data_IF_760500837028
#
_entry.id   IF_760500837028
#
_cell.length_a   1.000
_cell.length_b   1.000
_cell.length_c   1.000
_cell.angle_alpha   90.00
_cell.angle_beta   90.00
_cell.angle_gamma   90.00
#
_symmetry.space_group_name_H-M   'P 1'
#
loop_
_entity.id
_entity.type
_entity.pdbx_description
1 polymer ?
#
# COMPACT_ATOMS: atom_id res chain seq x y z
N UNK A 1 7.84 -2.70 -18.12
CA UNK A 1 8.11 -3.70 -17.19
C UNK A 1 7.99 -2.45 -15.82
N UNK A 2 7.26 -2.90 -14.92
CA UNK A 2 6.25 -2.08 -14.06
C UNK A 2 6.94 -1.46 -12.85
N UNK A 3 6.58 -0.12 -12.13
CA UNK A 3 7.13 0.09 -11.24
C UNK A 3 6.46 -0.36 -10.02
N UNK A 4 5.80 -1.71 -10.01
CA UNK A 4 5.75 -2.41 -8.98
C UNK A 4 6.45 -2.78 -8.04
N UNK A 5 7.76 -2.85 -8.68
CA UNK A 5 8.75 -3.42 -7.72
C UNK A 5 9.79 -2.55 -6.95
N UNK A 6 9.38 -1.52 -7.79
CA UNK A 6 10.41 -0.32 -6.60
C UNK A 6 10.49 -0.39 -5.53
N UNK A 7 11.35 -0.20 -4.43
CA UNK A 7 11.48 0.16 -3.39
C UNK A 7 12.68 1.53 -3.44
N UNK A 8 12.09 2.75 -3.20
CA UNK A 8 13.10 3.96 -3.22
C UNK A 8 13.44 4.03 -2.04
N UNK A 9 14.35 4.62 -1.40
CA UNK A 9 14.67 4.97 -0.08
C UNK A 9 13.47 6.34 0.19
N UNK A 10 12.76 6.72 1.49
CA UNK A 10 12.29 7.96 1.69
C UNK A 10 13.31 8.94 1.33
N UNK A 11 14.37 8.50 1.38
CA UNK A 11 15.06 10.19 1.17
C UNK A 11 15.24 10.52 -0.35
N UNK A 12 14.57 9.65 -1.37
CA UNK A 12 14.74 9.78 -2.62
C UNK A 12 13.53 9.98 -2.96
N UNK A 13 12.55 9.91 -2.59
CA UNK A 13 11.30 10.32 -2.39
C UNK A 13 11.08 11.21 -2.13
N UNK A 14 11.51 11.62 -1.04
CA UNK A 14 11.36 13.35 -0.61
C UNK A 14 12.00 14.14 -1.26
N UNK A 15 13.44 13.38 -2.17
CA UNK A 15 13.75 15.13 -2.87
C UNK A 15 13.34 14.85 -4.26
N UNK A 16 12.39 13.70 -4.57
CA UNK A 16 12.02 14.23 -5.66
C UNK A 16 10.12 14.69 -5.53
N UNK A 17 9.73 14.87 -4.20
CA UNK A 17 8.56 15.44 -4.33
C UNK A 17 9.40 17.03 -3.92
N UNK A 18 10.18 17.39 -3.69
CA UNK A 18 10.76 18.83 -3.02
C UNK A 18 11.05 19.48 -4.41
N UNK A 19 11.33 19.04 -5.49
CA UNK A 19 11.31 19.52 -6.94
C UNK A 19 10.27 19.75 -7.45
N UNK A 20 8.94 19.54 -7.40
CA UNK A 20 7.13 19.40 -7.28
C UNK A 20 6.54 20.56 -6.66
N UNK A 21 7.05 19.69 -5.45
CA UNK A 21 6.20 20.78 -4.15
C UNK A 21 6.93 21.79 -3.50
N UNK A 22 7.00 23.02 -3.18
CA UNK A 22 7.26 24.12 -2.22
C UNK A 22 7.23 23.26 -0.97
N UNK A 23 6.38 22.75 -0.37
CA UNK A 23 7.02 21.96 0.79
C UNK A 23 6.42 20.76 0.47
N UNK A 24 7.06 19.85 0.68
CA UNK A 24 6.69 18.26 0.74
C UNK A 24 6.08 17.48 1.71
N UNK A 25 6.60 18.37 2.83
CA UNK A 25 5.92 17.59 4.26
C UNK A 25 4.89 16.97 3.97
N UNK A 26 3.22 17.51 3.70
CA UNK A 26 2.08 17.40 3.75
C UNK A 26 1.65 16.15 2.80
N UNK A 27 2.78 15.98 2.03
CA UNK A 27 2.51 15.13 1.14
C UNK A 27 3.17 13.87 1.76
N UNK A 28 4.21 14.27 1.97
CA UNK A 28 5.12 12.85 2.80
C UNK A 28 4.54 12.10 3.77
N UNK A 29 3.97 13.00 4.74
CA UNK A 29 3.04 12.23 5.55
C UNK A 29 1.42 11.58 5.33
N UNK A 30 1.77 11.17 3.82
CA UNK A 30 0.27 10.36 3.15
C UNK A 30 1.35 8.78 2.58
N UNK A 31 2.57 9.05 2.18
CA UNK A 31 3.34 8.43 1.76
C UNK A 31 3.26 6.61 2.51
N UNK A 32 3.00 5.95 1.92
CA UNK A 32 3.01 4.07 3.07
C UNK A 32 4.85 3.88 2.24
N UNK A 33 4.82 3.32 3.58
CA UNK A 33 5.96 3.55 4.46
C UNK A 33 6.83 1.97 4.39
N UNK A 34 7.69 1.34 4.08
CA UNK A 34 7.94 -0.01 5.07
C UNK A 34 9.42 0.13 5.43
N UNK A 35 9.28 -0.21 6.75
CA UNK A 35 10.50 -0.46 7.80
C UNK A 35 11.28 -1.57 8.01
N UNK A 36 12.47 -1.37 8.06
CA UNK A 36 13.00 -2.60 8.02
C UNK A 36 14.65 -2.51 8.75
N UNK A 37 15.51 -3.12 8.76
CA UNK A 37 16.88 -2.61 9.84
C UNK A 37 17.62 -2.12 8.78
N UNK A 38 17.48 -2.29 7.32
CA UNK A 38 18.34 -1.28 6.69
C UNK A 38 17.83 -0.29 6.33
N UNK A 39 16.60 0.22 6.45
CA UNK A 39 16.15 1.86 6.16
C UNK A 39 14.20 1.76 6.09
N UNK A 40 14.14 2.87 5.80
CA UNK A 40 12.92 3.24 5.55
C UNK A 40 12.89 3.42 3.89
N UNK A 41 11.73 2.56 3.36
CA UNK A 41 11.45 2.95 2.40
C UNK A 41 10.18 2.66 1.86
N UNK A 42 9.59 3.64 0.30
CA UNK A 42 8.29 3.51 0.21
C UNK A 42 8.02 2.74 -1.36
N UNK A 43 7.04 1.82 -1.48
CA UNK A 43 6.44 0.51 -2.11
C UNK A 43 6.22 1.58 -3.37
N UNK A 44 6.56 0.91 -4.86
CA UNK A 44 6.46 2.03 -5.64
C UNK A 44 4.97 1.54 -6.53
N UNK A 45 4.21 0.42 -5.52
CA UNK A 45 2.61 0.82 -6.61
C UNK A 45 2.10 1.49 -6.19
N UNK A 46 2.11 2.70 -4.89
CA UNK A 46 1.68 3.84 -4.50
C UNK A 46 1.79 4.96 -5.64
N UNK A 47 2.93 4.69 -6.50
CA UNK A 47 2.73 5.63 -7.66
C UNK A 47 2.37 5.67 -8.71
N UNK A 48 1.76 6.34 -9.55
CA UNK A 48 2.02 5.79 -11.25
C UNK A 48 3.42 6.06 -11.99
N UNK A 49 3.10 5.72 -13.16
CA UNK A 49 4.32 6.47 -14.03
C UNK A 49 4.63 7.88 -14.00
N UNK A 50 3.98 8.86 -13.78
CA UNK A 50 4.20 10.28 -13.72
C UNK A 50 4.27 10.53 -12.34
N UNK A 51 4.59 9.76 -11.53
CA UNK A 51 5.08 9.75 -9.59
C UNK A 51 3.82 10.62 -8.99
N UNK A 52 2.80 10.42 -9.63
CA UNK A 52 1.40 11.22 -8.62
C UNK A 52 1.06 9.97 -8.25
N UNK A 53 0.92 10.31 -6.63
CA UNK A 53 -0.53 9.22 -6.16
C UNK A 53 -1.06 8.20 -6.69
N UNK A 54 -1.19 6.99 -7.10
CA UNK A 54 -2.39 6.27 -7.36
C UNK A 54 -3.32 6.61 -6.11
N UNK A 55 -4.78 7.15 -6.53
CA UNK A 55 -5.79 7.38 -5.80
C UNK A 55 -6.17 6.19 -5.06
N UNK A 56 -6.52 5.39 -5.62
CA UNK A 56 -6.84 3.70 -4.70
C UNK A 56 -6.00 3.48 -3.83
N UNK A 57 -4.72 3.41 -3.65
CA UNK A 57 -3.71 2.90 -3.63
C UNK A 57 -3.60 4.52 -1.84
N UNK A 58 -4.38 5.63 -2.10
CA UNK A 58 -4.10 6.31 -1.08
C UNK A 58 -5.51 6.37 -0.52
N UNK A 59 -6.50 6.37 -1.12
CA UNK A 59 -7.89 5.69 -0.13
C UNK A 59 -7.72 4.68 0.47
N UNK A 60 -7.22 3.25 0.25
CA UNK A 60 -7.14 2.10 1.13
C UNK A 60 -6.16 2.57 2.03
N UNK A 61 -4.85 3.07 1.91
CA UNK A 61 -3.87 3.07 2.88
C UNK A 61 -4.49 4.34 4.07
N UNK A 62 -5.58 5.45 3.91
CA UNK A 62 -6.03 6.60 4.73
C UNK A 62 -7.11 5.39 5.53
N UNK A 63 -7.87 4.21 5.10
CA UNK A 63 -8.85 3.58 5.63
C UNK A 63 -8.03 2.35 6.62
N UNK A 64 -6.42 1.91 6.20
CA UNK A 64 -5.86 1.06 6.76
C UNK A 64 -5.54 1.66 7.84
N UNK A 65 -5.12 3.59 7.76
CA UNK A 65 -5.04 3.79 9.13
C UNK A 65 -5.42 4.26 10.08
N UNK A 66 -6.94 3.96 9.65
CA UNK A 66 -8.00 4.23 10.38
C UNK A 66 -8.21 2.99 11.36
N UNK A 67 -8.03 2.15 10.66
CA UNK A 67 -8.18 0.62 11.32
C UNK A 67 -6.74 0.23 12.22
N UNK A 68 -6.08 1.14 12.37
CA UNK A 68 -4.28 1.36 12.95
C UNK A 68 -3.58 0.07 12.45
N UNK A 69 -4.08 -0.21 11.15
CA UNK A 69 -3.01 -1.37 10.05
C UNK A 69 -1.74 -0.74 9.95
N UNK A 70 -0.62 -1.44 11.20
CA UNK A 70 0.92 -1.01 10.42
C UNK A 70 0.80 -1.09 9.20
N UNK A 71 2.22 -0.04 8.43
CA UNK A 71 2.46 0.45 6.84
C UNK A 71 2.92 -1.05 6.25
N UNK A 72 3.75 -1.70 7.20
CA UNK A 72 4.96 -3.12 6.56
C UNK A 72 3.44 -3.64 6.38
N UNK A 73 2.74 -3.57 7.16
CA UNK A 73 1.25 -5.19 7.25
C UNK A 73 0.12 -4.62 6.25
N UNK A 74 -0.07 -3.63 5.91
CA UNK A 74 -0.50 -2.50 5.04
C UNK A 74 -0.04 -2.82 3.10
N UNK A 75 1.11 -2.70 3.28
CA UNK A 75 2.55 -3.21 2.43
C UNK A 75 2.16 -4.58 1.90
N UNK A 76 2.38 -5.39 2.92
CA UNK A 76 2.37 -7.23 2.47
C UNK A 76 0.96 -7.17 1.96
N UNK A 77 -0.17 -6.69 2.44
CA UNK A 77 -1.32 -7.34 2.10
C UNK A 77 -1.56 -6.69 0.44
N UNK A 78 -0.89 -5.63 0.36
CA UNK A 78 -1.18 -5.30 -1.07
C UNK A 78 -0.33 -5.87 -2.43
N UNK A 79 0.42 -7.04 -1.78
CA UNK A 79 1.70 -7.69 -2.70
C UNK A 79 1.01 -9.25 -2.31
N UNK A 80 0.54 -9.32 -1.53
CA UNK A 80 -0.10 -10.86 -0.89
C UNK A 80 -1.63 -11.46 -1.56
N UNK A 81 -1.54 -12.41 -2.33
CA UNK A 81 -2.78 -13.09 -2.42
C UNK A 81 -4.02 -12.95 -1.27
N UNK A 82 -5.08 -12.37 -1.46
CA UNK A 82 -6.20 -12.38 -0.47
C UNK A 82 -6.97 -13.22 -1.21
N UNK A 83 -7.28 -13.77 0.01
CA UNK A 83 -9.32 -14.63 0.20
C UNK A 83 -10.19 -14.07 -0.49
N UNK A 84 -10.70 -12.70 0.24
CA UNK A 84 -11.52 -11.83 -0.27
C UNK A 84 -11.34 -11.38 -1.70
N UNK A 85 -10.47 -11.49 -2.34
CA UNK A 85 -10.13 -11.35 -3.70
C UNK A 85 -9.67 -12.54 -4.66
N UNK A 86 -10.61 -13.62 -3.95
CA UNK A 86 -10.22 -14.44 -4.96
C UNK A 86 -9.27 -15.24 -4.99
N UNK A 87 -7.92 -14.52 -4.17
CA UNK A 87 -6.53 -14.97 -3.79
C UNK A 87 -5.84 -14.40 -4.90
N UNK A 88 -6.40 -13.29 -5.75
CA UNK A 88 -5.45 -12.22 -6.32
C UNK A 88 -4.50 -11.13 -5.75
N UNK A 89 -3.53 -10.21 -6.27
CA UNK A 89 -3.17 -9.72 -5.12
C UNK A 89 -3.86 -8.39 -5.25
N UNK A 90 -4.47 -7.50 -4.11
CA UNK A 90 -4.95 -5.81 -4.46
C UNK A 90 -4.46 -5.06 -5.08
N UNK A 91 -2.37 -5.07 -5.53
CA UNK A 91 -2.23 -4.39 -6.31
C UNK A 91 -2.13 -4.33 -8.21
N UNK A 92 -2.82 -5.82 -7.90
CA UNK A 92 -2.89 -6.29 -9.58
C UNK A 92 -4.87 -5.63 -9.92
N UNK A 93 -5.53 -5.37 -8.87
CA UNK A 93 -7.20 -4.91 -9.26
C UNK A 93 -7.38 -3.51 -8.55
N UNK A 94 -6.11 -2.45 -9.09
CA UNK A 94 -6.05 -1.18 -8.28
C UNK A 94 -7.10 -0.32 -9.34
N UNK A 95 -6.82 -0.63 -10.86
CA UNK A 95 -7.31 0.34 -11.71
C UNK A 95 -8.76 -1.16 -12.21
N UNK A 96 -8.96 -2.29 -12.25
CA UNK A 96 -9.98 -2.59 -12.29
C UNK A 96 -11.05 -2.99 -11.59
N UNK A 97 -11.00 -2.69 -10.25
CA UNK A 97 -12.04 -2.79 -9.26
C UNK A 97 -12.44 -1.31 -8.59
N UNK A 98 -13.77 -1.10 -7.97
CA UNK A 98 -14.00 0.31 -7.35
C UNK A 98 -13.64 0.23 -6.25
N UNK A 99 -13.03 1.52 -5.45
CA UNK A 99 -12.27 1.47 -4.43
C UNK A 99 -12.83 0.66 -3.10
N UNK A 100 -14.14 0.84 -3.41
CA UNK A 100 -15.27 0.11 -2.32
C UNK A 100 -14.98 -0.83 -1.95
N UNK A 101 -14.69 -1.71 -3.56
CA UNK A 101 -14.58 -3.13 -3.22
C UNK A 101 -13.14 -3.44 -2.67
N UNK A 102 -12.03 -2.92 -2.76
CA UNK A 102 -11.00 -3.18 -2.18
C UNK A 102 -11.04 -2.70 -0.85
N UNK A 103 -11.49 -1.77 -0.59
CA UNK A 103 -11.49 -1.58 0.83
C UNK A 103 -12.63 -2.17 1.59
N UNK A 104 -13.71 -2.72 1.09
CA UNK A 104 -14.00 -4.18 2.42
C UNK A 104 -13.28 -5.20 1.95
N UNK A 105 -12.24 -5.80 0.94
CA UNK A 105 -11.73 -6.46 1.18
C UNK A 105 -10.63 -6.43 2.06
N UNK A 106 -9.84 -4.96 2.59
CA UNK A 106 -8.75 -4.64 3.26
C UNK A 106 -9.49 -5.02 4.53
N UNK A 107 -10.73 -4.46 4.87
CA UNK A 107 -11.38 -4.65 5.86
C UNK A 107 -11.57 -6.20 6.62
N UNK A 108 -12.51 -6.82 5.86
CA UNK A 108 -12.25 -8.16 5.83
C UNK A 108 -10.87 -8.99 6.45
N UNK A 109 -9.62 -8.63 5.77
CA UNK A 109 -8.72 -9.02 5.64
C UNK A 109 -8.14 -8.95 7.65
N UNK A 110 -8.81 -7.97 8.46
CA UNK A 110 -7.78 -7.13 9.29
C UNK A 110 -8.98 -7.55 10.81
N UNK A 111 -10.29 -7.93 9.80
CA UNK A 111 -10.92 -8.47 11.06
C UNK A 111 -10.55 -9.23 11.93
N UNK A 112 -10.79 -9.89 13.31
CA UNK A 112 -10.23 -10.58 14.15
C UNK A 112 -11.56 -11.77 13.80
N UNK A 113 -10.46 -12.50 13.54
CA UNK A 113 -11.38 -13.52 13.37
C UNK A 113 -10.55 -14.42 11.97
N UNK A 114 -10.22 -13.40 11.00
CA UNK A 114 -9.88 -13.85 9.81
C UNK A 114 -8.74 -15.03 9.58
N UNK A 115 -7.96 -15.05 10.41
CA UNK A 115 -6.53 -15.79 10.68
C UNK A 115 -6.99 -17.28 11.05
N UNK A 116 -8.18 -18.12 11.25
CA UNK A 116 -8.62 -19.63 10.95
C UNK A 116 -8.58 -20.33 9.66
N UNK A 117 -7.25 -20.37 9.67
CA UNK A 117 -7.60 -22.22 8.67
C UNK A 117 -5.90 -22.12 7.93
N UNK A 118 -5.06 -23.02 9.13
CA UNK A 118 -4.10 -24.34 8.24
C UNK A 118 -3.36 -24.92 9.51
N UNK A 119 -4.05 -25.69 10.12
CA UNK A 119 -3.81 -26.59 10.92
C UNK A 119 -3.75 -28.10 9.90
N UNK A 120 -2.69 -28.43 9.12
CA UNK A 120 -2.65 -29.87 8.64
C UNK A 120 -1.42 -30.13 8.30
N UNK A 121 -0.73 -30.74 8.28
CA UNK A 121 -0.75 -32.21 9.32
C UNK A 121 0.27 -32.44 10.27
#
# INVERSE_FOLDING_TARGET
MGAEFGLPSLERVRSRLAQIYEDPEPVMQQVVRVFSADGTYCPGFQFREDLSFHPAVMGLFVRAMALRIPHNYFAAWMVTGCPALRGARPVDLLDRLGSAVLIAALERSFEPGAGGGRRSA
#
